data_IF_284520394263
#
_entry.id   IF_284520394263
#
_cell.length_a   1.000
_cell.length_b   1.000
_cell.length_c   1.000
_cell.angle_alpha   90.00
_cell.angle_beta   90.00
_cell.angle_gamma   90.00
#
_symmetry.space_group_name_H-M   'P 1'
#
loop_
_entity.id
_entity.type
_entity.pdbx_description
1 polymer ?
#
# COMPACT_ATOMS: atom_id res chain seq x y z
N UNK A 1 -42.95 30.11 -13.93
CA UNK A 1 -42.14 29.02 -14.81
C UNK A 1 -41.10 29.30 -15.55
N UNK A 2 -40.20 28.42 -15.44
CA UNK A 2 -40.34 26.86 -14.85
C UNK A 2 -38.61 26.79 -14.88
N UNK A 3 -37.75 26.80 -14.22
CA UNK A 3 -36.54 25.94 -13.70
C UNK A 3 -36.01 25.14 -14.95
N UNK A 4 -34.21 25.27 -14.80
CA UNK A 4 -33.75 24.90 -14.98
C UNK A 4 -32.22 24.62 -13.98
N UNK A 5 -32.42 24.23 -13.16
CA UNK A 5 -31.07 24.69 -12.19
C UNK A 5 -29.78 22.77 -12.84
N UNK A 6 -29.15 23.54 -13.35
CA UNK A 6 -28.24 22.51 -13.49
C UNK A 6 -27.29 21.82 -11.81
N UNK A 7 -27.62 21.41 -11.44
CA UNK A 7 -27.05 20.15 -10.15
C UNK A 7 -25.86 20.24 -10.32
N UNK A 8 -25.22 20.93 -10.34
CA UNK A 8 -23.31 20.44 -10.75
C UNK A 8 -23.83 20.02 -8.69
N UNK A 9 -23.37 18.99 -8.53
CA UNK A 9 -23.10 18.07 -7.78
C UNK A 9 -21.37 18.08 -7.46
N UNK A 10 -21.15 19.05 -6.57
CA UNK A 10 -19.11 19.10 -6.34
C UNK A 10 -19.10 17.77 -5.58
N UNK A 11 -18.44 17.10 -6.67
CA UNK A 11 -17.75 15.73 -5.72
C UNK A 11 -16.57 16.45 -4.59
N UNK A 12 -16.78 16.54 -3.70
CA UNK A 12 -15.96 17.21 -2.53
C UNK A 12 -14.84 16.22 -2.89
N UNK A 13 -13.97 16.40 -3.67
CA UNK A 13 -12.68 15.50 -3.58
C UNK A 13 -12.01 16.22 -2.69
N UNK A 14 -11.99 15.42 -1.11
CA UNK A 14 -11.70 15.32 -0.04
C UNK A 14 -10.12 15.49 -0.43
N UNK A 15 -9.41 16.20 -0.38
CA UNK A 15 -7.78 16.11 -0.22
C UNK A 15 -7.67 15.67 0.80
N UNK A 16 -6.84 14.53 1.08
CA UNK A 16 -6.97 13.42 2.07
C UNK A 16 -6.02 14.16 3.32
N UNK A 17 -6.61 14.52 4.48
CA UNK A 17 -6.18 15.09 5.45
C UNK A 17 -4.47 14.49 5.98
N UNK A 18 -4.31 13.63 5.43
CA UNK A 18 -3.47 12.72 6.43
C UNK A 18 -2.67 11.67 5.46
N UNK A 19 -1.52 11.97 4.85
CA UNK A 19 -0.52 10.99 4.23
C UNK A 19 0.51 10.41 4.89
N UNK A 20 0.43 9.13 4.78
CA UNK A 20 1.13 7.69 5.62
C UNK A 20 1.89 7.49 4.73
N UNK A 21 2.94 7.69 4.52
CA UNK A 21 4.45 7.35 3.76
C UNK A 21 5.14 6.06 4.06
N UNK A 22 5.27 5.47 3.01
CA UNK A 22 5.48 3.91 3.34
C UNK A 22 6.61 3.78 2.06
N UNK A 23 7.92 3.18 2.88
CA UNK A 23 8.87 2.96 2.21
C UNK A 23 8.80 1.69 1.63
N UNK A 24 9.26 1.34 0.28
CA UNK A 24 9.28 -0.25 0.15
C UNK A 24 11.06 -0.81 -0.25
N UNK A 25 11.32 -1.71 0.72
CA UNK A 25 12.91 -1.61 0.10
C UNK A 25 13.19 -3.58 0.31
N UNK A 26 14.44 -3.44 -0.73
CA UNK A 26 14.84 -4.96 0.14
C UNK A 26 15.37 -5.34 1.14
N UNK A 27 15.48 -6.23 1.89
CA UNK A 27 16.01 -6.99 2.94
C UNK A 27 17.53 -6.96 2.77
N UNK A 28 17.99 -6.14 3.80
CA UNK A 28 19.67 -6.18 3.75
C UNK A 28 20.77 -7.10 2.74
N UNK A 29 20.43 -8.54 3.00
CA UNK A 29 20.74 -9.45 2.36
C UNK A 29 19.83 -10.72 1.20
N UNK A 30 18.67 -9.95 1.01
CA UNK A 30 17.95 -10.52 -0.29
C UNK A 30 18.24 -10.31 -1.60
N UNK A 31 18.02 -11.28 -2.27
CA UNK A 31 18.10 -11.33 -3.97
C UNK A 31 17.55 -9.90 -4.41
N UNK A 32 18.50 -9.33 -5.38
CA UNK A 32 17.89 -7.72 -5.83
C UNK A 32 17.37 -7.71 -6.94
N UNK A 33 16.20 -7.93 -7.36
CA UNK A 33 14.88 -7.92 -8.37
C UNK A 33 15.00 -6.53 -9.32
N UNK A 34 14.68 -6.62 -10.09
CA UNK A 34 14.56 -4.70 -11.23
C UNK A 34 13.17 -5.34 -11.14
N UNK A 35 12.54 -4.81 -10.28
CA UNK A 35 10.85 -4.40 -10.54
C UNK A 35 10.70 -3.24 -11.20
N UNK A 36 10.53 -2.97 -12.34
CA UNK A 36 10.16 -1.21 -12.87
C UNK A 36 9.00 -0.90 -12.62
N UNK A 37 8.07 -1.82 -12.57
CA UNK A 37 6.87 -0.91 -12.20
C UNK A 37 6.05 -1.48 -10.77
N UNK A 38 6.56 -2.24 -9.84
CA UNK A 38 5.73 -2.93 -8.77
C UNK A 38 5.66 -1.88 -7.84
N UNK A 39 6.18 -0.76 -7.50
CA UNK A 39 5.62 0.26 -6.40
C UNK A 39 4.77 1.06 -7.16
N UNK A 40 4.58 0.98 -8.52
CA UNK A 40 3.42 1.90 -9.28
C UNK A 40 2.32 1.31 -9.11
N UNK A 41 2.16 -0.13 -9.51
CA UNK A 41 1.27 -1.28 -9.31
C UNK A 41 0.50 -1.18 -7.99
N UNK A 42 1.72 -1.01 -6.92
CA UNK A 42 1.36 -1.74 -5.97
C UNK A 42 0.15 -0.15 -5.57
N UNK A 43 0.66 1.02 -5.52
CA UNK A 43 0.35 1.97 -5.44
C UNK A 43 -1.18 1.90 -5.76
N UNK A 44 -1.45 1.89 -7.36
CA UNK A 44 -2.60 2.35 -7.84
C UNK A 44 -3.86 0.67 -7.24
N UNK A 45 -3.11 -0.36 -6.67
CA UNK A 45 -3.79 -1.32 -5.62
C UNK A 45 -4.27 -0.55 -4.52
N UNK A 46 -3.59 -0.25 -3.82
CA UNK A 46 -3.74 0.38 -2.34
C UNK A 46 -4.82 2.08 -2.39
N UNK A 47 -4.68 2.27 -3.80
CA UNK A 47 -5.86 3.36 -3.93
C UNK A 47 -7.33 3.12 -4.69
N UNK A 48 -6.95 1.89 -5.04
CA UNK A 48 -8.61 1.37 -5.09
C UNK A 48 -9.04 0.64 -3.76
N UNK A 49 -8.19 0.04 -3.29
CA UNK A 49 -8.70 -0.45 -2.03
C UNK A 49 -8.87 0.49 -1.15
N UNK A 50 -7.95 1.53 -0.84
CA UNK A 50 -8.10 2.21 0.24
C UNK A 50 -10.30 2.99 0.24
N UNK A 51 -10.44 2.94 -0.95
CA UNK A 51 -11.92 3.38 -1.35
C UNK A 51 -12.89 2.79 -0.76
N UNK A 52 -12.63 1.79 -0.57
CA UNK A 52 -13.97 0.67 0.08
C UNK A 52 -13.43 0.22 1.71
N UNK A 53 -12.18 0.40 2.43
CA UNK A 53 -12.22 0.34 3.54
C UNK A 53 -12.13 1.30 4.43
N UNK A 54 -11.99 2.59 3.79
CA UNK A 54 -12.24 3.45 5.06
C UNK A 54 -12.75 4.64 4.17
N UNK A 55 -14.16 5.70 4.95
CA UNK A 55 -14.28 6.54 4.13
C UNK A 55 -13.21 8.02 4.24
N UNK A 56 -12.26 7.80 5.75
CA UNK A 56 -11.29 8.74 6.01
C UNK A 56 -10.89 9.86 4.71
N UNK A 57 -10.12 10.89 5.32
CA UNK A 57 -9.57 11.56 4.08
C UNK A 57 -8.15 11.25 4.64
N UNK A 58 -7.44 9.47 4.51
CA UNK A 58 -6.07 8.84 4.67
C UNK A 58 -5.59 8.50 3.43
N UNK A 59 -4.61 8.94 2.67
CA UNK A 59 -4.36 8.37 1.77
C UNK A 59 -2.04 7.47 2.13
N UNK A 60 -2.22 6.74 1.60
CA UNK A 60 -0.92 5.83 1.96
C UNK A 60 0.21 5.70 0.93
N UNK A 61 0.73 6.67 0.63
CA UNK A 61 2.35 6.86 -0.23
C UNK A 61 3.17 6.07 -0.32
N UNK A 62 3.43 5.68 -1.46
CA UNK A 62 4.87 4.23 -1.46
C UNK A 62 5.85 5.41 -1.75
N UNK A 63 6.69 5.27 -0.87
CA UNK A 63 8.51 5.65 -1.61
C UNK A 63 9.20 4.55 -1.92
N UNK A 64 9.52 4.19 -2.84
CA UNK A 64 10.36 3.60 -3.52
C UNK A 64 11.55 3.74 -3.47
N UNK A 65 12.25 2.72 -3.11
CA UNK A 65 13.85 2.48 -2.30
C UNK A 65 14.41 1.28 -3.01
N UNK A 66 13.79 -0.02 -4.15
CA UNK A 66 14.07 -0.67 -4.20
C UNK A 66 15.37 -0.66 -4.95
N UNK A 67 15.51 0.56 -5.99
CA UNK A 67 17.02 0.85 -7.16
C UNK A 67 17.90 2.00 -6.01
N UNK A 68 17.29 2.62 -5.62
CA UNK A 68 18.27 3.53 -4.37
C UNK A 68 17.72 3.93 -3.00
N UNK A 69 18.11 3.57 -1.88
CA UNK A 69 17.31 3.45 -0.68
C UNK A 69 18.21 4.53 0.03
N UNK A 70 17.41 5.49 -0.36
CA UNK A 70 17.84 7.28 0.11
C UNK A 70 16.32 7.58 1.81
N UNK A 71 15.60 7.14 1.13
CA UNK A 71 14.58 7.85 1.99
C UNK A 71 13.48 6.82 3.19
N UNK A 72 14.23 7.28 4.36
CA UNK A 72 13.59 6.24 5.18
C UNK A 72 12.10 6.84 5.83
N UNK A 73 10.92 6.29 6.06
CA UNK A 73 9.69 6.72 6.36
C UNK A 73 9.59 5.89 7.62
N UNK A 74 8.49 6.36 8.93
CA UNK A 74 8.42 5.28 9.92
C UNK A 74 7.91 4.38 9.54
N UNK A 75 7.02 4.23 8.65
CA UNK A 75 7.09 2.54 7.90
C UNK A 75 7.22 1.93 7.09
N UNK A 76 7.81 1.12 7.03
CA UNK A 76 8.75 -0.03 5.99
C UNK A 76 8.02 -1.50 5.53
N UNK A 77 8.16 -1.99 4.49
CA UNK A 77 7.91 -3.10 4.11
C UNK A 77 9.26 -3.82 3.18
N UNK A 78 9.63 -4.53 3.87
CA UNK A 78 10.82 -5.18 3.18
C UNK A 78 10.35 -6.37 2.47
N UNK A 79 11.05 -6.52 1.15
CA UNK A 79 11.15 -7.45 0.54
C UNK A 79 12.14 -8.51 0.74
N UNK A 80 11.42 -9.89 1.00
CA UNK A 80 12.52 -10.99 1.09
C UNK A 80 12.18 -12.18 0.32
N UNK A 81 13.19 -12.53 -0.31
CA UNK A 81 13.16 -13.58 -1.31
C UNK A 81 12.83 -15.36 -0.30
N UNK A 82 12.01 -16.17 -0.78
CA UNK A 82 11.24 -17.31 0.66
C UNK A 82 11.09 -18.03 -0.04
N UNK A 83 11.20 -19.55 -0.02
CA UNK A 83 10.49 -20.63 -0.69
C UNK A 83 8.77 -20.35 -0.89
N UNK A 84 8.46 -19.91 0.30
CA UNK A 84 6.97 -19.58 0.40
C UNK A 84 6.82 -18.43 0.68
N UNK A 85 5.07 -17.72 0.19
CA UNK A 85 4.91 -16.43 0.49
C UNK A 85 4.44 -16.61 1.74
N UNK A 86 4.61 -15.20 2.89
CA UNK A 86 4.60 -15.40 4.66
C UNK A 86 4.72 -13.88 4.20
N UNK A 87 3.47 -13.12 5.45
CA UNK A 87 3.64 -11.85 5.53
C UNK A 87 4.49 -11.99 7.16
N UNK A 88 4.65 -10.97 7.32
CA UNK A 88 5.21 -10.56 9.12
C UNK A 88 5.37 -9.00 9.13
N UNK A 89 5.07 -8.77 10.47
CA UNK A 89 5.67 -7.53 11.14
C UNK A 89 6.14 -7.66 12.48
N UNK A 90 7.34 -6.44 12.59
CA UNK A 90 8.10 -6.64 13.31
C UNK A 90 7.30 -5.93 15.01
N UNK A 91 8.42 -6.19 15.84
CA UNK A 91 7.53 -6.37 17.30
C UNK A 91 7.31 -4.88 17.54
N UNK A 92 7.80 -3.98 16.57
CA UNK A 92 7.39 -2.37 16.63
C UNK A 92 5.96 -2.18 16.29
N UNK A 93 5.93 -2.91 15.18
CA UNK A 93 4.51 -2.68 14.31
C UNK A 93 4.77 -1.75 13.44
N UNK A 94 6.07 -1.03 13.16
CA UNK A 94 6.44 -0.16 12.15
C UNK A 94 7.21 -0.97 11.11
N UNK A 95 7.69 -2.03 10.63
CA UNK A 95 8.07 -2.69 9.48
C UNK A 95 7.16 -4.00 9.20
N UNK A 96 6.87 -4.10 7.84
CA UNK A 96 6.13 -5.27 7.47
C UNK A 96 7.66 -5.97 6.64
N UNK A 97 6.96 -7.58 6.47
CA UNK A 97 8.35 -8.29 6.01
C UNK A 97 7.08 -9.25 4.93
N UNK A 98 7.22 -8.86 3.71
CA UNK A 98 6.44 -9.26 2.27
C UNK A 98 7.61 -10.86 1.88
N UNK A 99 7.49 -12.39 2.71
CA UNK A 99 8.40 -12.91 2.14
C UNK A 99 7.40 -13.52 0.95
N UNK A 100 8.33 -13.70 -0.29
CA UNK A 100 8.08 -13.97 -1.19
C UNK A 100 8.46 -15.25 -2.24
N UNK A 101 7.98 -16.13 -3.19
CA UNK A 101 8.62 -16.47 -3.95
C UNK A 101 8.71 -16.50 -5.27
N UNK A 102 9.51 -16.93 -5.94
CA UNK A 102 9.92 -16.98 -7.75
C UNK A 102 8.36 -17.31 -8.09
N UNK A 103 7.56 -17.85 -7.56
CA UNK A 103 6.20 -18.35 -8.43
C UNK A 103 5.47 -16.80 -7.64
N UNK A 104 5.41 -16.05 -6.99
CA UNK A 104 4.42 -14.83 -6.54
C UNK A 104 5.29 -13.93 -7.94
N UNK A 105 6.56 -14.22 -7.94
CA UNK A 105 6.57 -13.48 -9.26
C UNK A 105 6.44 -13.47 -10.92
N UNK A 106 6.39 -14.84 -11.06
CA UNK A 106 6.04 -15.36 -12.21
C UNK A 106 4.32 -14.56 -12.32
N UNK A 107 3.54 -15.30 -10.97
CA UNK A 107 1.96 -15.17 -11.37
C UNK A 107 1.53 -13.15 -11.17
N UNK A 108 2.61 -12.74 -11.05
CA UNK A 108 2.58 -10.82 -10.43
C UNK A 108 1.83 -10.80 -9.21
N UNK A 109 1.99 -12.02 -8.37
CA UNK A 109 1.23 -11.33 -6.66
C UNK A 109 2.19 -10.53 -5.90
N UNK A 110 3.02 -9.84 -6.04
CA UNK A 110 3.61 -9.03 -5.63
C UNK A 110 2.99 -7.99 -4.83
N UNK A 111 2.22 -7.10 -5.91
CA UNK A 111 1.42 -6.00 -5.54
C UNK A 111 0.29 -5.95 -4.48
N UNK A 112 -0.41 -7.31 -4.65
CA UNK A 112 -1.58 -7.75 -3.63
C UNK A 112 -0.50 -7.91 -2.05
N UNK A 113 0.34 -9.03 -2.20
CA UNK A 113 0.87 -9.28 -0.69
C UNK A 113 1.63 -8.12 -0.47
N UNK A 114 1.80 -7.21 -1.19
CA UNK A 114 2.18 -5.35 -0.65
C UNK A 114 1.22 -5.03 -0.04
N UNK A 115 -0.24 -4.90 -0.55
CA UNK A 115 -1.39 -4.11 -0.34
C UNK A 115 -1.78 -4.69 0.94
N UNK A 116 -1.87 -6.40 1.11
CA UNK A 116 -2.14 -6.66 2.04
C UNK A 116 -1.62 -6.22 3.46
N UNK A 117 -0.11 -6.69 3.26
CA UNK A 117 0.59 -6.38 4.21
C UNK A 117 0.17 -5.30 4.72
N UNK A 118 0.75 -4.03 3.72
CA UNK A 118 0.44 -2.31 4.46
C UNK A 118 -0.50 -1.92 4.86
N UNK A 119 -2.09 -2.51 4.04
CA UNK A 119 -3.56 -2.26 4.55
C UNK A 119 -3.92 -2.84 6.01
N UNK A 120 -4.47 -4.24 6.02
CA UNK A 120 -4.37 -4.94 6.77
C UNK A 120 -3.77 -5.43 8.00
N UNK A 121 -2.59 -5.46 7.43
CA UNK A 121 -1.44 -5.59 9.18
C UNK A 121 -0.52 -4.82 9.55
N UNK A 122 0.00 -3.62 8.84
CA UNK A 122 1.21 -2.28 9.03
C UNK A 122 0.17 -1.48 9.72
N UNK A 123 -0.77 -0.78 8.63
CA UNK A 123 -1.17 0.27 9.16
C UNK A 123 -3.18 0.08 9.67
N UNK A 124 -3.23 -1.00 10.00
CA UNK A 124 -4.26 -1.46 9.88
C UNK A 124 -5.17 -0.76 11.48
N UNK A 125 -4.31 0.08 12.28
CA UNK A 125 -4.54 0.53 13.73
C UNK A 125 -4.53 2.32 13.21
N UNK A 126 -4.21 2.93 12.08
CA UNK A 126 -3.91 4.35 11.48
C UNK A 126 -4.69 4.39 10.73
N UNK A 127 -5.27 3.57 10.10
CA UNK A 127 -6.63 3.22 9.23
C UNK A 127 -8.12 3.09 9.67
N UNK A 128 -8.62 3.77 10.27
CA UNK A 128 -10.10 3.45 10.22
C UNK A 128 -10.66 2.87 9.33
N UNK A 129 -10.75 1.39 9.75
CA UNK A 129 -11.70 0.74 8.88
C UNK A 129 -13.34 0.80 9.29
N UNK A 130 -13.90 1.30 8.16
CA UNK A 130 -15.18 1.37 8.86
C UNK A 130 -16.35 0.68 7.64
N UNK A 131 -15.64 -0.52 7.38
CA UNK A 131 -16.40 -1.56 5.82
C UNK A 131 -17.34 -1.35 5.59
N UNK A 132 -17.76 -1.22 4.36
CA UNK A 132 -19.17 -1.39 3.59
C UNK A 132 -18.98 -3.03 3.33
N UNK A 133 -19.78 -3.98 4.13
CA UNK A 133 -19.76 -5.04 4.02
C UNK A 133 -19.54 -5.48 2.96
N UNK A 134 -19.31 -5.94 2.07
CA UNK A 134 -19.94 -6.63 0.63
C UNK A 134 -21.10 -7.50 0.95
#
# INVERSE_FOLDING_TARGET
MGLDRVSEYPFLRHRPTKSIPVSINFEKDSEYFNFPDLVAATQIQIDSELRYITNSSVNVQLVDNLNNPKNHTKYSVDLVLSRDNSLGISSDGLKGYVLYSYEAIHSNDLPYLIVQTILYHLLKFEIPIEGKAK
#
